data_IF_613405417551
#
_entry.id   IF_613405417551
#
_cell.length_a   1.000
_cell.length_b   1.000
_cell.length_c   1.000
_cell.angle_alpha   90.00
_cell.angle_beta   90.00
_cell.angle_gamma   90.00
#
_symmetry.space_group_name_H-M   'P 1'
#
loop_
_entity.id
_entity.type
_entity.pdbx_description
1 polymer ?
#
# COMPACT_ATOMS: atom_id res chain seq x y z
N UNK A 1 -23.60 3.20 -27.59
CA UNK A 1 -22.61 3.38 -26.58
C UNK A 1 -22.98 2.87 -25.15
N UNK A 2 -23.76 4.08 -24.30
CA UNK A 2 -24.94 3.44 -23.16
C UNK A 2 -25.13 2.70 -22.94
N UNK A 3 -25.76 1.56 -23.26
CA UNK A 3 -26.35 0.12 -23.18
C UNK A 3 -25.26 -0.76 -23.01
N UNK A 4 -23.95 -0.89 -23.90
CA UNK A 4 -22.88 -1.40 -23.72
C UNK A 4 -21.94 -1.03 -22.64
N UNK A 5 -22.10 0.36 -22.29
CA UNK A 5 -21.36 0.48 -21.04
C UNK A 5 -22.21 0.11 -19.96
N UNK A 6 -22.97 0.39 -19.72
CA UNK A 6 -23.77 -0.54 -18.70
C UNK A 6 -23.42 -1.72 -18.26
N UNK A 7 -23.69 -2.69 -19.42
CA UNK A 7 -23.73 -4.07 -19.87
C UNK A 7 -22.26 -4.64 -19.24
N UNK A 8 -21.19 -3.81 -19.28
CA UNK A 8 -19.98 -4.41 -18.22
C UNK A 8 -19.89 -3.43 -17.39
N UNK A 9 -20.57 -2.50 -16.89
CA UNK A 9 -20.31 -2.59 -15.41
C UNK A 9 -21.20 -3.43 -14.60
N UNK A 10 -22.06 -3.95 -15.05
CA UNK A 10 -22.96 -5.15 -14.28
C UNK A 10 -21.89 -6.47 -14.27
N UNK A 11 -20.94 -6.38 -15.49
CA UNK A 11 -20.35 -7.97 -15.88
C UNK A 11 -18.63 -7.39 -14.81
N UNK A 12 -18.27 -6.62 -14.70
CA UNK A 12 -17.31 -6.17 -13.61
C UNK A 12 -17.79 -7.35 -12.35
N UNK A 13 -18.59 -7.11 -11.71
CA UNK A 13 -19.06 -8.01 -10.58
C UNK A 13 -19.69 -9.39 -10.85
N UNK A 14 -19.10 -9.61 -12.05
CA UNK A 14 -19.17 -11.41 -12.64
C UNK A 14 -18.51 -12.21 -11.71
N UNK A 15 -19.16 -13.52 -11.76
CA UNK A 15 -18.06 -14.14 -10.44
C UNK A 15 -16.89 -15.15 -11.44
N UNK A 16 -16.63 -14.66 -12.92
CA UNK A 16 -15.71 -15.11 -13.60
C UNK A 16 -14.69 -13.97 -13.08
N UNK A 17 -13.37 -13.92 -12.66
CA UNK A 17 -12.60 -13.15 -12.44
C UNK A 17 -11.63 -12.59 -13.57
N UNK A 18 -11.23 -13.18 -14.96
CA UNK A 18 -11.30 -12.71 -15.60
C UNK A 18 -12.20 -12.10 -16.74
N UNK A 19 -12.82 -12.26 -16.76
CA UNK A 19 -14.05 -11.51 -17.05
C UNK A 19 -14.21 -10.04 -16.07
N UNK A 20 -14.30 -10.11 -15.15
CA UNK A 20 -14.86 -8.99 -14.19
C UNK A 20 -13.29 -8.00 -14.30
N UNK A 21 -12.35 -8.79 -14.31
CA UNK A 21 -11.14 -7.95 -14.52
C UNK A 21 -11.27 -7.49 -16.37
N UNK A 22 -11.34 -7.48 -17.21
CA UNK A 22 -11.67 -7.68 -18.14
C UNK A 22 -12.50 -6.35 -18.58
N UNK A 23 -13.73 -6.02 -18.03
CA UNK A 23 -14.96 -5.28 -17.61
C UNK A 23 -14.40 -4.17 -16.93
N UNK A 24 -13.80 -4.35 -15.71
CA UNK A 24 -12.76 -3.43 -15.15
C UNK A 24 -11.89 -2.60 -15.98
N UNK A 25 -11.08 -2.98 -16.52
CA UNK A 25 -10.33 -2.69 -17.64
C UNK A 25 -11.10 -1.89 -18.21
N UNK A 26 -12.03 -2.63 -19.22
CA UNK A 26 -13.00 -1.69 -20.79
C UNK A 26 -13.30 -0.48 -20.13
N UNK A 27 -14.08 -0.59 -18.90
CA UNK A 27 -14.69 0.80 -18.24
C UNK A 27 -13.75 1.41 -17.57
N UNK A 28 -12.81 1.14 -16.80
CA UNK A 28 -11.78 2.56 -16.65
C UNK A 28 -11.46 3.10 -17.61
N UNK A 29 -10.76 2.21 -18.93
CA UNK A 29 -10.52 3.11 -20.08
C UNK A 29 -11.48 3.99 -20.58
N UNK A 30 -12.41 3.58 -20.78
CA UNK A 30 -13.99 4.52 -20.96
C UNK A 30 -14.11 5.77 -20.00
N UNK A 31 -13.92 5.50 -18.71
CA UNK A 31 -13.72 6.45 -17.58
C UNK A 31 -13.01 7.74 -17.93
N UNK A 32 -11.58 7.39 -18.00
CA UNK A 32 -10.67 7.69 -18.46
C UNK A 32 -10.97 8.57 -19.70
N UNK A 33 -11.29 7.65 -20.84
CA UNK A 33 -12.08 8.68 -22.16
C UNK A 33 -12.65 9.68 -22.07
N UNK A 34 -13.63 9.35 -21.22
CA UNK A 34 -14.88 10.51 -20.94
C UNK A 34 -14.09 11.62 -20.03
N UNK A 35 -13.61 11.41 -18.88
CA UNK A 35 -12.74 12.48 -18.16
C UNK A 35 -11.50 13.61 -18.99
N UNK A 36 -11.30 12.95 -20.07
CA UNK A 36 -10.23 13.71 -21.05
C UNK A 36 -11.46 14.30 -21.86
N UNK A 37 -12.09 13.70 -22.45
CA UNK A 37 -12.92 14.49 -23.89
C UNK A 37 -13.89 15.48 -23.12
N UNK A 38 -14.75 14.98 -22.32
CA UNK A 38 -15.73 15.52 -21.62
C UNK A 38 -15.87 16.40 -20.24
N UNK A 39 -14.38 16.02 -19.73
CA UNK A 39 -14.34 16.71 -18.12
C UNK A 39 -15.45 16.37 -16.99
N UNK A 40 -16.05 14.93 -17.51
CA UNK A 40 -17.24 14.57 -16.27
C UNK A 40 -16.51 12.85 -16.14
N UNK A 41 -17.00 13.27 -14.82
CA UNK A 41 -16.73 11.69 -14.16
C UNK A 41 -18.03 10.80 -14.58
N UNK A 42 -17.99 9.84 -15.52
CA UNK A 42 -19.16 8.91 -15.47
C UNK A 42 -19.89 8.32 -14.14
N UNK A 43 -21.40 8.56 -13.99
CA UNK A 43 -21.80 9.11 -12.92
C UNK A 43 -22.14 7.32 -12.65
N UNK A 44 -22.37 6.30 -13.83
CA UNK A 44 -22.83 5.12 -13.67
C UNK A 44 -21.84 4.31 -12.36
N UNK A 45 -20.75 4.41 -13.52
CA UNK A 45 -19.33 3.68 -12.25
C UNK A 45 -18.74 4.63 -11.42
N UNK A 46 -18.99 5.83 -11.24
CA UNK A 46 -18.87 6.66 -9.63
C UNK A 46 -19.98 6.07 -8.98
N UNK A 47 -21.12 5.72 -9.00
CA UNK A 47 -22.45 5.29 -8.02
C UNK A 47 -22.15 3.63 -8.24
N UNK A 48 -21.54 2.84 -9.21
CA UNK A 48 -21.24 1.58 -8.79
C UNK A 48 -19.92 1.50 -7.96
N UNK A 49 -18.76 1.85 -8.09
CA UNK A 49 -17.88 1.55 -6.91
C UNK A 49 -18.15 2.07 -5.67
N UNK A 50 -19.01 3.07 -5.85
CA UNK A 50 -19.72 3.74 -4.48
C UNK A 50 -20.08 2.68 -3.93
N UNK A 51 -21.02 1.91 -4.40
CA UNK A 51 -21.77 1.02 -3.93
C UNK A 51 -21.34 -0.44 -3.53
N UNK A 52 -20.05 -0.68 -4.27
CA UNK A 52 -19.32 -1.64 -4.21
C UNK A 52 -18.63 -1.33 -2.68
N UNK A 53 -17.89 -0.60 -2.94
CA UNK A 53 -16.89 0.10 -1.43
C UNK A 53 -17.94 0.40 -0.20
N UNK A 54 -19.09 0.57 -0.21
CA UNK A 54 -19.90 1.09 1.03
C UNK A 54 -20.18 -0.67 1.75
N UNK A 55 -20.98 -1.82 0.79
CA UNK A 55 -21.08 -2.94 1.70
C UNK A 55 -19.65 -3.82 0.81
N UNK A 56 -18.09 -3.75 1.66
CA UNK A 56 -17.52 -4.17 0.87
C UNK A 56 -17.43 -5.99 1.32
N UNK A 57 -18.24 -6.95 0.75
CA UNK A 57 -17.78 -7.99 0.92
C UNK A 57 -16.49 -8.76 -0.07
N UNK A 58 -15.61 -9.29 0.90
CA UNK A 58 -14.53 -9.94 0.18
C UNK A 58 -15.01 -10.70 -1.15
N UNK A 59 -14.95 -10.43 -2.95
CA UNK A 59 -14.65 -10.93 -3.54
C UNK A 59 -14.06 -10.43 -5.31
N UNK A 60 -14.36 -10.83 -6.45
CA UNK A 60 -13.95 -9.99 -7.67
C UNK A 60 -14.86 -8.81 -7.61
N UNK A 61 -15.62 -8.54 -7.28
CA UNK A 61 -16.56 -7.17 -7.40
C UNK A 61 -15.18 -5.82 -6.91
N UNK A 62 -15.11 -5.81 -5.12
CA UNK A 62 -14.26 -5.13 -4.66
C UNK A 62 -13.40 -5.40 -5.27
N UNK A 63 -12.32 -6.21 -6.03
CA UNK A 63 -11.19 -6.13 -6.91
C UNK A 63 -11.31 -5.59 -7.57
N UNK A 64 -12.47 -5.59 -8.66
CA UNK A 64 -13.02 -4.96 -10.11
C UNK A 64 -12.75 -3.34 -9.57
N UNK A 65 -14.04 -3.24 -8.45
CA UNK A 65 -13.80 -1.71 -7.90
C UNK A 65 -12.62 -1.68 -7.82
N UNK A 66 -11.93 -1.58 -6.65
CA UNK A 66 -10.65 -1.30 -6.44
C UNK A 66 -9.84 -1.33 -7.90
N UNK A 67 -9.24 -2.03 -8.17
CA UNK A 67 -8.08 -1.98 -9.27
C UNK A 67 -8.88 -0.99 -10.25
N UNK A 68 -10.44 -0.68 -10.86
CA UNK A 68 -10.64 0.34 -11.76
C UNK A 68 -10.70 1.91 -11.12
N UNK A 69 -10.76 1.85 -9.76
CA UNK A 69 -10.43 3.33 -8.87
C UNK A 69 -9.07 3.38 -9.20
N UNK A 70 -8.08 2.76 -8.68
CA UNK A 70 -6.72 2.68 -8.89
C UNK A 70 -6.21 3.18 -10.23
N UNK A 71 -6.78 2.42 -11.01
CA UNK A 71 -6.72 2.40 -12.40
C UNK A 71 -6.78 4.25 -12.94
N UNK A 72 -7.94 4.65 -12.87
CA UNK A 72 -8.39 6.10 -13.11
C UNK A 72 -7.86 6.87 -12.50
N UNK A 73 -7.39 7.13 -11.01
CA UNK A 73 -7.09 8.07 -10.10
C UNK A 73 -5.28 7.76 -10.52
N UNK A 74 -4.65 6.57 -10.72
CA UNK A 74 -3.38 7.05 -11.78
C UNK A 74 -2.86 7.72 -12.72
N UNK A 75 -4.23 7.29 -13.77
CA UNK A 75 -4.29 8.35 -14.86
C UNK A 75 -4.35 9.86 -14.53
N UNK A 76 -5.25 10.04 -13.65
CA UNK A 76 -6.03 11.24 -13.58
C UNK A 76 -4.20 12.13 -12.60
N UNK A 77 -3.71 11.44 -12.00
CA UNK A 77 -2.43 11.84 -10.90
C UNK A 77 -1.21 12.00 -12.39
N UNK A 78 -1.30 11.20 -13.32
CA UNK A 78 -0.42 11.09 -14.13
C UNK A 78 -0.10 12.64 -14.93
N UNK A 79 -1.08 12.79 -15.61
CA UNK A 79 -1.62 13.87 -17.03
C UNK A 79 -2.20 14.81 -16.09
N UNK A 80 -2.07 15.12 -15.18
CA UNK A 80 -2.86 16.17 -14.65
C UNK A 80 -3.58 17.92 -15.42
N UNK A 81 -2.69 18.16 -16.21
CA UNK A 81 -2.57 19.20 -17.29
C UNK A 81 -3.91 18.67 -18.20
N UNK A 82 -4.22 17.36 -18.54
CA UNK A 82 -5.17 16.87 -19.48
C UNK A 82 -6.56 17.59 -18.94
N UNK A 83 -6.37 17.42 -17.66
CA UNK A 83 -7.89 16.96 -16.69
C UNK A 83 -8.03 18.87 -16.34
N UNK A 84 -9.24 19.22 -16.21
CA UNK A 84 -9.82 20.31 -15.60
C UNK A 84 -9.07 20.29 -13.99
N UNK A 85 -8.86 21.08 -13.40
CA UNK A 85 -7.86 21.92 -12.26
C UNK A 85 -9.26 21.42 -11.20
N UNK A 86 -8.97 20.38 -9.97
CA UNK A 86 -9.91 20.29 -9.08
C UNK A 86 -10.98 18.90 -9.54
N UNK A 87 -10.13 18.06 -10.96
CA UNK A 87 -11.07 16.37 -10.52
C UNK A 87 -10.56 15.92 -10.30
N UNK A 88 -9.19 15.67 -9.30
CA UNK A 88 -9.03 14.64 -8.64
C UNK A 88 -9.34 15.21 -7.57
N UNK A 89 -9.42 16.43 -7.24
CA UNK A 89 -10.02 16.81 -5.55
C UNK A 89 -11.17 16.24 -5.49
N UNK A 90 -12.31 16.54 -6.81
CA UNK A 90 -13.18 15.98 -6.51
C UNK A 90 -13.65 14.48 -6.34
N UNK A 91 -12.59 13.72 -7.58
CA UNK A 91 -12.49 12.36 -7.42
C UNK A 91 -12.29 11.77 -6.03
N UNK A 92 -11.58 12.26 -5.00
CA UNK A 92 -11.01 12.11 -3.59
C UNK A 92 -12.16 12.16 -3.07
N UNK A 93 -12.79 13.27 -2.88
CA UNK A 93 -13.75 13.31 -2.30
C UNK A 93 -15.50 12.99 -2.41
N UNK A 94 -15.21 12.40 -3.29
CA UNK A 94 -16.85 11.84 -3.31
C UNK A 94 -16.27 9.88 -2.93
N UNK A 95 -15.16 9.60 -3.26
CA UNK A 95 -15.12 8.43 -2.47
C UNK A 95 -14.07 8.03 -0.92
N UNK A 96 -14.02 9.25 -0.21
CA UNK A 96 -13.67 9.49 0.44
C UNK A 96 -13.99 8.59 2.04
N UNK A 97 -15.54 8.75 2.23
CA UNK A 97 -15.86 8.19 3.53
C UNK A 97 -15.62 6.71 3.02
N UNK A 98 -16.35 5.98 1.75
CA UNK A 98 -16.28 5.28 1.40
C UNK A 98 -14.89 3.99 1.63
N UNK A 99 -13.78 4.67 1.06
CA UNK A 99 -12.49 4.37 1.22
C UNK A 99 -12.21 4.14 2.68
N UNK A 100 -12.27 5.03 3.28
CA UNK A 100 -12.09 4.82 5.00
C UNK A 100 -12.90 3.82 5.40
N UNK A 101 -13.99 3.47 5.37
CA UNK A 101 -14.96 2.20 5.70
C UNK A 101 -14.31 1.00 5.23
N UNK A 102 -14.16 0.76 3.59
CA UNK A 102 -13.18 -0.43 3.01
C UNK A 102 -12.03 -0.63 3.83
N UNK A 103 -11.23 0.30 4.70
CA UNK A 103 -10.02 -0.11 5.12
C UNK A 103 -10.08 -0.38 6.80
N UNK A 104 -10.39 0.38 7.20
CA UNK A 104 -11.58 0.03 8.26
C UNK A 104 -11.91 -1.74 8.34
N UNK A 105 -12.87 -2.24 7.63
CA UNK A 105 -13.04 -3.22 7.91
C UNK A 105 -12.27 -4.60 7.08
N UNK A 106 -11.33 -4.05 6.41
CA UNK A 106 -9.88 -4.90 5.91
C UNK A 106 -9.02 -5.21 6.33
N UNK A 107 -8.45 -4.27 7.26
CA UNK A 107 -7.08 -4.21 7.45
C UNK A 107 -7.58 -4.07 9.07
N UNK A 108 -7.43 -5.21 10.35
CA UNK A 108 -7.85 -5.77 11.27
C UNK A 108 -7.10 -4.32 12.26
N UNK A 109 -7.95 -4.12 12.69
CA UNK A 109 -8.34 -2.46 13.60
C UNK A 109 -8.07 -3.08 14.90
N UNK A 110 -7.45 -2.37 16.08
CA UNK A 110 -7.07 -3.45 17.71
C UNK A 110 -8.35 -3.28 17.97
N UNK A 111 -9.13 -4.62 17.99
CA UNK A 111 -9.60 -5.02 19.52
C UNK A 111 -8.82 -5.48 20.92
N UNK A 112 -8.50 -4.56 21.11
CA UNK A 112 -7.62 -4.57 22.19
C UNK A 112 -9.01 -5.29 23.74
N UNK A 113 -9.37 -6.55 23.28
CA UNK A 113 -9.82 -7.55 24.39
C UNK A 113 -9.84 -8.98 23.85
N UNK A 114 -9.01 -9.52 24.85
CA UNK A 114 -9.39 -10.85 25.50
C UNK A 114 -9.33 -11.81 24.36
N UNK A 115 -8.45 -13.10 24.33
CA UNK A 115 -8.79 -13.89 23.59
C UNK A 115 -9.66 -14.85 23.03
N UNK A 116 -10.06 -14.35 22.01
CA UNK A 116 -10.67 -15.48 20.57
C UNK A 116 -10.22 -15.04 19.60
N UNK A 117 -9.77 -16.42 18.82
CA UNK A 117 -9.11 -16.65 17.35
C UNK A 117 -10.47 -15.37 16.60
N UNK A 118 -9.85 -14.45 16.27
CA UNK A 118 -10.35 -13.75 15.42
C UNK A 118 -10.54 -14.45 14.33
N UNK A 119 -11.92 -15.07 13.73
CA UNK A 119 -11.63 -16.16 12.89
C UNK A 119 -11.33 -14.96 11.09
N UNK A 120 -10.30 -15.46 10.66
CA UNK A 120 -9.48 -14.74 9.60
C UNK A 120 -11.05 -15.46 8.65
N UNK A 121 -11.91 -14.81 7.39
CA UNK A 121 -12.39 -15.18 6.41
C UNK A 121 -12.07 -16.36 5.83
N UNK A 122 -12.86 -17.93 6.45
CA UNK A 122 -12.55 -19.19 6.06
C UNK A 122 -12.52 -18.92 4.49
N UNK A 123 -11.97 -17.61 3.66
CA UNK A 123 -12.57 -17.76 1.98
C UNK A 123 -11.10 -17.75 1.84
N UNK A 124 -10.93 -18.82 0.75
CA UNK A 124 -9.81 -19.13 0.00
C UNK A 124 -8.26 -18.21 0.10
N UNK A 125 -7.29 -18.39 0.74
CA UNK A 125 -6.42 -17.40 1.09
C UNK A 125 -5.85 -16.79 -0.18
N UNK A 126 -5.77 -17.03 -1.12
CA UNK A 126 -5.39 -16.66 -2.38
C UNK A 126 -6.15 -15.31 -2.97
N UNK A 127 -7.85 -15.64 -2.55
CA UNK A 127 -8.69 -14.26 -2.50
C UNK A 127 -8.51 -13.16 -1.87
N UNK A 128 -8.19 -13.37 -0.72
CA UNK A 128 -8.20 -12.00 0.05
C UNK A 128 -6.81 -11.33 -0.07
N UNK A 129 -5.61 -12.25 -0.12
CA UNK A 129 -4.41 -11.90 -0.91
C UNK A 129 -4.56 -11.04 -2.37
N UNK A 130 -5.31 -11.29 -2.90
CA UNK A 130 -5.69 -10.74 -4.24
C UNK A 130 -6.41 -9.14 -3.77
N UNK A 131 -7.40 -9.29 -2.78
CA UNK A 131 -7.92 -8.09 -2.19
C UNK A 131 -7.54 -7.15 -1.78
N UNK A 132 -6.52 -7.84 -0.86
CA UNK A 132 -5.33 -6.93 -0.04
C UNK A 132 -4.43 -6.36 -1.11
N UNK A 133 -4.23 -6.85 -1.87
CA UNK A 133 -2.79 -6.30 -2.83
C UNK A 133 -3.69 -4.99 -3.56
N UNK A 134 -4.58 -5.74 -4.06
CA UNK A 134 -5.47 -4.50 -4.54
C UNK A 134 -5.41 -2.88 -4.17
N UNK A 135 -6.11 -3.12 -2.70
CA UNK A 135 -6.43 -2.22 -1.28
C UNK A 135 -4.67 -1.46 -1.45
N UNK A 136 -3.51 -1.85 -1.45
CA UNK A 136 -2.38 -2.03 -1.14
C UNK A 136 -2.28 -0.74 -2.16
N UNK A 137 -2.19 -1.01 -3.68
CA UNK A 137 -1.70 -0.48 -4.62
C UNK A 137 -2.62 0.97 -4.46
N UNK A 138 -4.06 1.00 -4.10
CA UNK A 138 -4.93 2.08 -3.95
C UNK A 138 -4.50 3.15 -3.11
N UNK A 139 -3.56 1.97 -2.07
CA UNK A 139 -3.28 3.23 -0.55
C UNK A 139 -2.47 4.12 -1.40
N UNK A 140 -1.44 3.39 -2.12
CA UNK A 140 -0.24 3.51 -2.73
C UNK A 140 -0.65 5.13 -3.67
N UNK A 141 -1.48 5.04 -4.54
CA UNK A 141 -1.92 5.97 -5.04
C UNK A 141 -2.11 7.09 -4.27
N UNK A 142 -3.53 6.73 -3.34
CA UNK A 142 -3.81 7.85 -2.48
C UNK A 142 -2.86 8.84 -1.73
N UNK A 143 -1.79 7.91 -1.65
CA UNK A 143 -0.76 8.40 -1.06
C UNK A 143 0.45 9.15 -1.76
N UNK A 144 0.36 8.78 -2.75
CA UNK A 144 0.76 9.54 -4.10
C UNK A 144 0.09 11.09 -4.50
N UNK A 145 -1.19 10.94 -4.38
CA UNK A 145 -2.31 11.40 -4.83
C UNK A 145 -2.27 12.82 -3.61
N UNK A 146 -1.87 12.55 -1.85
CA UNK A 146 -1.56 13.48 -0.75
C UNK A 146 -0.03 14.14 -1.00
N UNK A 147 0.68 13.74 -1.28
CA UNK A 147 2.31 14.04 -2.12
C UNK A 147 2.56 15.16 -2.71
N UNK A 148 1.25 14.93 -3.86
CA UNK A 148 1.24 16.01 -5.40
C UNK A 148 0.02 17.18 -4.77
N UNK A 149 -0.69 17.14 -3.85
CA UNK A 149 -1.95 17.67 -3.34
C UNK A 149 -1.29 18.40 -2.18
N UNK A 150 -0.33 18.62 -1.79
CA UNK A 150 -0.08 18.69 -0.29
C UNK A 150 0.25 20.43 -0.15
N UNK A 151 -0.05 21.10 -1.12
CA UNK A 151 0.12 22.77 -1.31
C UNK A 151 -1.21 23.02 -1.17
N UNK A 152 -2.15 21.87 -1.48
CA UNK A 152 -3.29 22.04 -1.14
C UNK A 152 -4.02 22.12 0.28
N UNK A 153 -4.47 22.91 0.72
CA UNK A 153 -4.81 22.73 2.32
C UNK A 153 -6.57 21.54 2.69
N UNK A 154 -7.18 21.10 1.19
CA UNK A 154 -8.17 19.98 1.17
C UNK A 154 -7.23 18.71 1.38
N UNK A 155 -7.65 18.41 2.56
CA UNK A 155 -6.72 16.49 3.27
C UNK A 155 -8.21 15.97 3.45
N UNK A 156 -7.91 14.89 2.76
CA UNK A 156 -8.92 13.78 2.88
C UNK A 156 -8.26 12.59 3.41
N UNK A 157 -9.73 11.72 4.24
CA UNK A 157 -8.82 11.10 5.56
C UNK A 157 -8.38 9.49 4.74
N UNK A 158 -9.00 9.47 3.69
CA UNK A 158 -8.63 8.48 3.26
C UNK A 158 -7.26 8.48 2.43
N UNK A 159 -6.46 9.68 2.12
CA UNK A 159 -5.28 10.09 1.59
C UNK A 159 -4.08 9.68 2.77
N UNK A 160 -5.03 9.65 4.24
CA UNK A 160 -4.43 9.80 5.31
C UNK A 160 -3.85 8.54 5.60
N UNK A 161 -4.73 7.37 5.40
CA UNK A 161 -4.90 6.21 5.87
C UNK A 161 -3.73 5.33 6.63
N UNK A 162 -2.87 4.99 5.33
CA UNK A 162 -1.38 4.49 5.16
C UNK A 162 -0.62 5.48 6.36
N UNK A 163 -0.83 6.72 6.56
CA UNK A 163 0.45 7.07 6.93
C UNK A 163 -0.04 6.89 9.23
N UNK A 164 -1.63 7.06 9.44
CA UNK A 164 -2.42 7.21 10.48
C UNK A 164 -2.54 5.89 10.92
N UNK A 165 -2.17 4.76 9.81
CA UNK A 165 -3.06 3.19 10.85
C UNK A 165 -1.82 2.15 9.87
N UNK A 166 -0.29 2.86 10.14
CA UNK A 166 0.72 2.55 10.10
C UNK A 166 0.96 1.29 11.10
N UNK A 167 0.59 0.87 12.27
CA UNK A 167 0.57 -0.42 12.85
C UNK A 167 -0.46 -1.29 12.60
N UNK A 168 -1.58 -1.29 11.72
CA UNK A 168 -2.31 -1.73 11.02
C UNK A 168 -1.71 -2.42 9.67
N UNK A 169 -0.90 -1.73 9.15
CA UNK A 169 -0.17 -2.63 7.98
C UNK A 169 1.06 -3.23 8.81
N UNK A 170 1.61 -3.48 9.79
CA UNK A 170 2.69 -3.71 10.63
C UNK A 170 2.19 -5.03 10.85
N UNK A 171 1.11 -4.95 11.43
CA UNK A 171 0.45 -6.26 11.95
C UNK A 171 0.09 -7.09 10.05
N UNK A 172 -0.22 -6.70 9.39
CA UNK A 172 -0.23 -7.78 8.00
C UNK A 172 1.11 -8.70 7.63
N UNK A 173 2.52 -7.91 8.07
CA UNK A 173 3.44 -8.44 7.98
C UNK A 173 4.09 -9.30 8.97
N UNK A 174 3.59 -9.30 10.03
CA UNK A 174 3.36 -10.55 11.62
C UNK A 174 2.05 -11.50 11.06
N UNK A 175 1.34 -11.50 10.52
CA UNK A 175 0.07 -12.20 9.63
C UNK A 175 0.44 -13.07 9.04
N UNK A 176 -0.20 -14.32 8.89
CA UNK A 176 -0.12 -15.61 8.27
C UNK A 176 -0.20 -15.45 6.58
N UNK A 177 -0.63 -14.19 5.88
CA UNK A 177 -0.34 -13.88 4.76
C UNK A 177 0.65 -14.41 3.96
N UNK A 178 0.41 -14.25 2.70
CA UNK A 178 1.10 -14.73 1.39
C UNK A 178 3.02 -13.46 1.51
N UNK A 179 3.62 -14.16 1.82
CA UNK A 179 4.91 -13.59 1.53
C UNK A 179 4.99 -12.34 0.57
N UNK A 180 4.60 -12.32 -0.73
CA UNK A 180 4.46 -11.35 -1.44
C UNK A 180 3.71 -10.03 -1.01
N UNK A 181 1.94 -10.28 -0.21
CA UNK A 181 2.09 -9.40 0.72
C UNK A 181 2.30 -8.48 0.91
N UNK A 182 2.87 -9.41 2.32
CA UNK A 182 4.45 -8.48 3.48
C UNK A 182 5.13 -7.97 2.67
N UNK A 183 5.97 -8.23 1.33
CA UNK A 183 6.56 -7.61 0.76
C UNK A 183 6.11 -6.11 -0.03
N UNK A 184 5.15 -6.00 -0.20
CA UNK A 184 4.03 -5.09 -0.41
C UNK A 184 3.79 -4.20 0.19
N UNK A 185 3.35 -4.35 1.35
CA UNK A 185 3.38 -3.25 2.46
C UNK A 185 4.67 -2.56 3.09
N UNK A 186 5.90 -3.77 2.83
CA UNK A 186 6.56 -2.67 3.31
C UNK A 186 7.59 -1.95 1.91
N UNK A 187 7.17 -2.30 0.95
CA UNK A 187 7.98 -1.49 -0.26
C UNK A 187 6.76 -0.20 0.05
N UNK A 188 5.40 -0.43 0.61
CA UNK A 188 4.49 0.87 0.58
C UNK A 188 5.14 1.42 1.83
N UNK A 189 5.19 1.29 2.79
CA UNK A 189 5.86 1.95 3.94
C UNK A 189 7.45 2.53 3.70
N UNK A 190 8.30 1.78 3.52
CA UNK A 190 9.51 2.50 2.82
C UNK A 190 9.32 3.76 1.92
N UNK A 191 8.33 3.18 1.03
CA UNK A 191 7.70 4.55 0.04
C UNK A 191 6.94 5.51 0.52
N UNK A 192 6.70 5.50 1.29
CA UNK A 192 5.80 6.41 2.46
C UNK A 192 6.85 7.37 2.80
N UNK A 193 7.72 7.15 3.79
CA UNK A 193 9.07 7.32 4.73
C UNK A 193 9.74 8.17 3.81
N UNK A 194 10.38 7.47 2.60
CA UNK A 194 11.10 8.26 1.89
C UNK A 194 10.61 9.18 1.04
N UNK A 195 9.48 9.62 0.99
CA UNK A 195 8.60 10.45 0.23
C UNK A 195 8.29 10.32 -1.15
N UNK A 196 8.79 9.34 -1.15
CA UNK A 196 8.85 8.88 -2.79
C UNK A 196 7.57 7.83 -3.34
N UNK A 197 6.22 7.82 -2.63
CA UNK A 197 4.97 7.50 -2.92
C UNK A 197 4.99 7.56 -4.38
N UNK A 198 4.46 7.27 -5.79
CA UNK A 198 4.44 7.57 -6.89
C UNK A 198 5.47 8.00 -7.61
N UNK A 199 6.73 8.06 -7.31
CA UNK A 199 8.03 7.96 -7.74
C UNK A 199 8.27 6.77 -9.23
N UNK A 200 7.55 5.69 -9.17
CA UNK A 200 7.56 4.63 -9.72
C UNK A 200 6.66 4.65 -10.66
N UNK A 201 5.38 5.32 -10.48
CA UNK A 201 4.39 5.88 -11.53
C UNK A 201 4.92 7.01 -12.36
N UNK A 202 5.83 7.46 -12.66
CA UNK A 202 6.36 8.66 -13.46
C UNK A 202 5.41 9.98 -13.15
N UNK A 203 4.92 9.78 -11.77
CA UNK A 203 3.98 11.02 -11.52
C UNK A 203 4.75 12.26 -11.11
N UNK A 204 5.97 12.84 -11.86
CA UNK A 204 7.19 13.82 -11.30
C UNK A 204 7.43 13.92 -10.19
N UNK A 205 8.49 14.51 -9.60
CA UNK A 205 8.99 14.46 -8.84
C UNK A 205 8.10 15.42 -7.83
N UNK A 206 7.91 14.97 -6.41
CA UNK A 206 7.21 15.47 -5.28
C UNK A 206 7.97 16.24 -5.13
N UNK A 207 7.42 17.53 -4.52
CA UNK A 207 8.01 18.90 -4.27
C UNK A 207 8.38 18.43 -3.13
N UNK A 208 9.83 18.65 -3.09
CA UNK A 208 10.84 18.58 -1.49
C UNK A 208 10.00 19.36 -0.38
N UNK A 209 9.82 18.71 0.61
CA UNK A 209 8.55 19.15 1.78
C UNK A 209 9.04 20.91 2.09
N UNK A 210 8.38 21.66 1.57
CA UNK A 210 8.88 23.46 1.59
C UNK A 210 8.23 23.87 3.03
N UNK A 211 8.25 23.22 3.97
CA UNK A 211 8.04 24.15 5.18
C UNK A 211 6.80 24.31 5.39
N UNK A 212 5.60 23.82 5.04
CA UNK A 212 4.14 23.96 4.75
C UNK A 212 3.04 23.55 4.95
N UNK A 213 3.24 22.20 5.13
CA UNK A 213 2.30 21.13 5.60
C UNK A 213 2.48 20.80 6.91
N UNK A 214 2.17 21.56 7.76
CA UNK A 214 2.41 20.85 9.69
C UNK A 214 1.39 19.00 9.50
N UNK A 215 0.22 19.24 8.94
CA UNK A 215 -0.33 18.07 9.11
C UNK A 215 0.15 16.94 8.50
N UNK A 216 0.84 16.87 7.10
CA UNK A 216 1.52 15.84 7.00
C UNK A 216 3.26 15.38 7.03
N UNK A 217 3.66 16.53 7.49
CA UNK A 217 5.13 16.37 8.74
C UNK A 217 4.73 15.64 9.96
N UNK A 218 3.26 15.92 10.63
CA UNK A 218 3.08 15.08 11.64
C UNK A 218 2.73 13.77 11.25
N UNK A 219 1.99 13.63 10.08
CA UNK A 219 1.49 12.31 10.26
C UNK A 219 2.79 11.18 9.75
N UNK A 220 3.76 11.60 9.14
CA UNK A 220 4.98 10.94 8.98
C UNK A 220 5.83 10.59 9.98
N UNK A 221 5.86 11.72 11.31
CA UNK A 221 5.84 11.47 12.62
C UNK A 221 5.79 10.44 13.32
N UNK A 222 4.10 10.70 13.30
CA UNK A 222 3.27 9.40 14.02
C UNK A 222 3.59 7.76 12.96
N UNK A 223 3.76 8.09 11.97
CA UNK A 223 4.23 7.02 11.03
C UNK A 223 4.95 5.83 11.63
N UNK A 224 6.32 7.24 11.87
CA UNK A 224 7.80 6.54 12.30
C UNK A 224 7.44 6.17 13.64
N UNK A 225 6.35 6.76 14.60
CA UNK A 225 7.18 6.13 15.89
C UNK A 225 6.42 4.91 16.13
N UNK A 226 5.29 4.61 15.42
CA UNK A 226 4.34 3.07 15.04
C UNK A 226 5.52 2.20 14.34
N UNK A 227 6.17 2.51 13.59
CA UNK A 227 7.13 1.28 13.03
C UNK A 227 8.61 1.31 14.20
N UNK A 228 8.72 2.20 15.23
CA UNK A 228 9.76 2.23 15.92
C UNK A 228 9.11 1.47 17.24
N UNK A 229 7.86 1.89 17.42
CA UNK A 229 7.03 0.60 18.87
C UNK A 229 6.97 -0.97 18.28
N UNK A 230 6.59 -0.98 17.00
CA UNK A 230 6.59 -2.32 16.70
C UNK A 230 8.30 -2.75 16.47
N UNK A 231 8.95 -2.13 15.91
CA UNK A 231 10.47 -3.07 16.05
C UNK A 231 10.93 -2.96 17.94
N UNK A 232 10.36 -1.96 19.21
CA UNK A 232 10.75 -2.32 20.38
C UNK A 232 9.46 -3.33 20.41
N UNK A 233 8.72 -3.98 20.06
CA UNK A 233 8.13 -5.31 20.53
C UNK A 233 8.29 -6.63 19.76
N UNK A 234 10.04 -6.83 18.92
CA UNK A 234 10.46 -7.60 18.23
C UNK A 234 10.04 -8.01 16.99
N UNK A 235 8.83 -6.81 16.47
CA UNK A 235 8.34 -6.93 14.78
C UNK A 235 9.71 -7.52 14.10
N UNK A 236 10.73 -6.91 13.61
CA UNK A 236 11.94 -7.26 13.13
C UNK A 236 12.16 -8.85 12.97
N UNK A 237 11.66 -9.47 14.48
CA UNK A 237 12.00 -10.99 14.55
C UNK A 237 10.84 -11.94 14.04
N UNK A 238 9.75 -11.69 13.33
CA UNK A 238 8.46 -11.71 12.69
C UNK A 238 8.96 -11.42 11.28
N UNK A 239 9.59 -10.38 10.83
CA UNK A 239 9.63 -10.30 9.09
C UNK A 239 10.43 -11.36 8.62
N UNK A 240 9.45 -12.44 7.39
CA UNK A 240 10.16 -13.61 7.05
C UNK A 240 10.93 -12.82 5.37
N UNK A 241 12.12 -13.07 5.60
CA UNK A 241 12.95 -12.70 4.30
C UNK A 241 13.37 -14.65 3.89
N UNK A 242 12.40 -14.53 2.68
CA UNK A 242 12.71 -15.91 1.83
C UNK A 242 14.41 -15.77 0.95
N UNK A 243 14.63 -16.89 1.04
CA UNK A 243 16.06 -17.52 -0.15
C UNK A 243 15.73 -17.22 -1.59
N UNK A 244 16.05 -16.05 -2.49
CA UNK A 244 15.21 -15.95 -3.55
C UNK A 244 15.17 -17.15 -4.68
N UNK A 245 14.34 -17.33 -5.19
CA UNK A 245 13.03 -16.41 -5.65
C UNK A 245 11.98 -17.10 -6.40
N UNK A 246 11.08 -16.69 -6.22
CA UNK A 246 9.33 -17.08 -6.80
C UNK A 246 9.28 -15.75 -7.91
N UNK A 247 9.81 -15.74 -8.80
CA UNK A 247 9.65 -14.55 -10.11
C UNK A 247 8.34 -15.00 -10.43
N UNK A 248 7.50 -14.13 -10.46
CA UNK A 248 6.21 -14.22 -10.83
C UNK A 248 6.39 -13.69 -12.32
N UNK A 249 6.59 -15.01 -13.56
CA UNK A 249 6.35 -14.55 -14.97
C UNK A 249 8.17 -14.78 -15.66
N UNK A 250 8.93 -15.01 -14.67
CA UNK A 250 10.24 -14.92 -15.39
C UNK A 250 10.86 -16.80 -15.66
N UNK A 251 10.84 -17.12 -16.71
CA UNK A 251 11.73 -18.16 -17.03
C UNK A 251 12.85 -18.48 -15.76
N UNK A 252 13.10 -19.73 -14.56
CA UNK A 252 13.69 -19.31 -13.91
C UNK A 252 15.12 -19.75 -14.59
N UNK A 253 16.14 -19.13 -14.95
CA UNK A 253 17.51 -19.02 -15.36
C UNK A 253 18.02 -19.93 -14.41
N UNK A 254 18.09 -21.48 -14.26
CA UNK A 254 19.09 -21.99 -13.32
C UNK A 254 20.66 -21.76 -13.83
N UNK A 255 21.32 -20.72 -13.25
CA UNK A 255 22.57 -20.43 -13.54
C UNK A 255 23.28 -20.68 -12.57
N UNK A 256 23.51 -22.04 -12.22
CA UNK A 256 24.59 -22.97 -11.49
C UNK A 256 25.74 -21.77 -10.35
N UNK A 257 25.06 -21.32 -9.38
CA UNK A 257 25.70 -20.54 -8.39
C UNK A 257 24.90 -20.02 -6.92
N UNK A 258 25.37 -21.20 -5.91
CA UNK A 258 24.81 -21.11 -4.63
C UNK A 258 23.47 -20.93 -4.47
N UNK A 259 22.84 -21.83 -4.24
CA UNK A 259 21.37 -21.97 -3.95
C UNK A 259 20.49 -21.16 -2.33
N UNK A 260 20.95 -19.49 -1.97
CA UNK A 260 20.84 -19.22 -0.75
C UNK A 260 20.78 -17.32 -0.92
N UNK A 261 20.08 -16.83 -2.00
CA UNK A 261 20.15 -15.64 -2.26
C UNK A 261 19.19 -14.86 -1.59
N UNK A 262 19.52 -14.48 -0.31
CA UNK A 262 18.13 -13.90 0.32
C UNK A 262 17.60 -12.54 -0.46
N UNK A 263 16.16 -12.49 -0.27
CA UNK A 263 15.73 -11.22 -0.79
C UNK A 263 16.42 -9.80 -0.37
N UNK A 264 17.32 -9.18 -1.00
CA UNK A 264 17.78 -8.10 -0.95
C UNK A 264 16.95 -6.94 -0.95
N UNK A 265 15.85 -7.09 -1.70
CA UNK A 265 14.68 -6.06 -2.25
C UNK A 265 14.35 -5.96 -0.14
N UNK A 266 13.61 -6.54 0.02
CA UNK A 266 12.99 -7.01 1.18
C UNK A 266 13.73 -6.46 2.26
N UNK A 267 15.49 -7.03 2.50
CA UNK A 267 16.31 -6.42 3.50
C UNK A 267 16.66 -5.02 3.57
N UNK A 268 16.77 -4.49 2.14
CA UNK A 268 16.72 -3.46 2.14
C UNK A 268 15.56 -2.03 2.34
N UNK A 269 14.63 -2.84 2.13
CA UNK A 269 12.74 -2.24 2.31
C UNK A 269 12.67 -1.63 4.08
N UNK A 270 13.29 -3.38 4.94
CA UNK A 270 13.09 -3.10 5.85
C UNK A 270 14.28 -2.55 6.46
N UNK A 271 15.25 -1.92 6.33
CA UNK A 271 16.35 -1.18 6.34
C UNK A 271 16.21 0.15 6.66
N UNK A 272 15.61 0.36 5.33
CA UNK A 272 15.19 1.82 5.20
C UNK A 272 13.96 2.36 5.89
N UNK A 273 13.12 1.29 5.96
CA UNK A 273 11.91 1.81 6.95
C UNK A 273 12.58 2.23 8.48
N UNK A 274 13.27 1.49 9.23
CA UNK A 274 13.58 1.50 10.37
C UNK A 274 14.48 2.63 10.70
N UNK A 275 15.40 2.66 9.76
CA UNK A 275 16.53 3.64 9.18
C UNK A 275 15.85 5.44 9.48
N UNK A 276 14.80 5.40 8.27
CA UNK A 276 14.00 6.77 7.88
C UNK A 276 13.24 6.92 9.24
N UNK A 277 12.57 5.93 10.04
CA UNK A 277 11.74 6.42 11.02
C UNK A 277 12.45 6.62 12.52
N UNK A 278 13.58 6.33 12.59
CA UNK A 278 14.90 6.55 13.19
C UNK A 278 15.57 8.67 12.99
N UNK A 279 15.49 8.25 11.84
CA UNK A 279 16.14 10.09 11.57
C UNK A 279 14.55 11.09 11.53
N UNK A 280 13.66 10.34 11.50
CA UNK A 280 12.32 11.39 11.78
C UNK A 280 12.15 11.78 13.27
N UNK A 281 12.17 10.36 14.22
CA UNK A 281 12.57 10.35 15.86
C UNK A 281 13.19 11.73 15.85
N UNK A 282 14.50 11.60 15.95
CA UNK A 282 15.87 12.56 16.18
C UNK A 282 15.46 13.78 15.45
N UNK A 283 14.52 13.85 14.65
CA UNK A 283 14.18 15.56 14.02
C UNK A 283 13.22 16.11 14.96
N UNK A 284 12.26 15.12 15.14
CA UNK A 284 11.11 15.63 16.37
C UNK A 284 11.23 15.96 17.63
N UNK A 285 12.23 14.76 18.02
CA UNK A 285 13.03 15.12 19.40
C UNK A 285 13.92 16.15 19.54
N UNK A 286 13.90 17.27 18.76
CA UNK A 286 15.12 18.34 18.84
C UNK A 286 16.75 17.58 18.92
N UNK A 287 16.93 16.86 19.03
CA UNK A 287 18.45 16.19 18.73
C UNK A 287 18.68 15.68 20.11
N UNK A 288 17.68 15.87 21.23
CA UNK A 288 17.95 14.70 22.24
C UNK A 288 17.94 13.23 21.77
N UNK A 289 18.87 12.19 21.51
CA UNK A 289 18.66 11.32 20.43
C UNK A 289 18.61 10.03 22.23
N UNK A 290 17.41 9.54 21.47
CA UNK A 290 16.94 7.79 22.08
C UNK A 290 18.17 6.70 21.90
N UNK A 291 19.15 6.97 22.25
CA UNK A 291 20.56 6.20 21.66
C UNK A 291 20.08 4.62 22.79
N UNK A 292 18.89 4.42 23.19
CA UNK A 292 19.16 2.82 23.48
C UNK A 292 18.28 1.91 22.16
N UNK A 293 17.26 3.43 21.89
CA UNK A 293 16.61 2.83 20.13
C UNK A 293 17.36 2.50 19.05
N UNK A 294 19.11 3.23 18.86
CA UNK A 294 19.86 3.20 17.98
C UNK A 294 20.59 1.89 18.39
N UNK A 295 20.63 1.75 19.79
CA UNK A 295 21.51 0.16 20.06
C UNK A 295 20.62 -0.96 19.92
N UNK A 296 19.12 -0.96 20.17
CA UNK A 296 18.42 -2.34 19.71
C UNK A 296 18.43 -2.78 18.33
N UNK A 297 18.29 -1.32 17.48
CA UNK A 297 18.85 -1.55 15.88
C UNK A 297 19.60 -2.05 15.44
N UNK A 298 20.30 -1.80 16.35
CA UNK A 298 22.03 -2.19 15.73
C UNK A 298 22.51 -3.43 15.84
N UNK A 299 21.96 -3.88 17.47
CA UNK A 299 22.03 -5.46 17.63
C UNK A 299 21.49 -6.28 17.01
N UNK A 300 20.31 -5.61 16.73
CA UNK A 300 19.10 -6.74 15.75
C UNK A 300 19.68 -6.46 13.97
N UNK A 301 20.35 -5.77 13.40
CA UNK A 301 20.69 -5.86 12.61
C UNK A 301 21.98 -6.71 12.24
N UNK A 302 22.69 -7.01 13.68
CA UNK A 302 24.15 -7.30 13.71
C UNK A 302 23.51 -9.12 14.41
N UNK A 303 22.97 -9.19 14.88
CA UNK A 303 22.63 -10.49 15.67
C UNK A 303 21.52 -11.38 13.83
N UNK A 304 20.66 -10.55 13.08
CA UNK A 304 21.03 -10.76 11.85
C UNK A 304 21.91 -11.45 11.40
N UNK A 305 22.69 -10.23 10.95
CA UNK A 305 24.31 -10.81 10.33
C UNK A 305 24.86 -12.10 10.51
N UNK A 306 24.85 -11.88 12.09
CA UNK A 306 25.62 -13.14 12.62
C UNK A 306 24.59 -14.53 12.36
N UNK A 307 23.53 -14.50 12.41
CA UNK A 307 22.28 -15.88 12.56
C UNK A 307 22.64 -16.62 10.72
N UNK A 308 22.86 -15.09 9.56
CA UNK A 308 23.15 -15.20 8.44
C UNK A 308 24.61 -16.12 8.60
N UNK A 309 25.73 -15.76 8.92
CA UNK A 309 27.05 -16.09 9.21
C UNK A 309 27.32 -17.08 9.66
N UNK A 310 26.86 -17.66 10.43
CA UNK A 310 26.52 -18.80 11.39
C UNK A 310 25.71 -20.21 10.43
N UNK A 311 25.09 -19.84 9.70
CA UNK A 311 24.32 -20.57 8.33
C UNK A 311 24.94 -21.32 7.29
N UNK A 312 25.88 -19.97 7.04
CA UNK A 312 26.80 -20.08 6.20
C UNK A 312 28.39 -20.97 6.27
N UNK A 313 28.34 -21.16 8.05
CA UNK A 313 29.70 -22.02 8.26
C UNK A 313 29.05 -23.65 8.61
N UNK A 314 27.34 -23.79 8.47
CA UNK A 314 27.47 -25.23 9.07
C UNK A 314 26.86 -25.79 7.58
N UNK A 315 26.46 -25.22 6.52
CA UNK A 315 26.10 -25.57 5.15
C UNK A 315 27.59 -25.83 4.22
N UNK A 316 28.91 -25.34 5.11
CA UNK A 316 30.33 -25.80 4.28
C UNK A 316 31.03 -26.63 5.10
N UNK A 317 30.50 -27.62 5.88
CA UNK A 317 31.11 -29.11 5.91
C UNK A 317 30.17 -30.39 5.46
#
# INVERSE_FOLDING_TARGET
MKPAFNSKVHLACCKDRLLSHLAAKSVSSYVIFELRCFNTVNQIWEWKCLQVLQNPCSGNALDACTWSLTTVLKAVLKETSQYKPGTLEKLLATFDTALTAVYSQLVPVESLGHGNSASYPSSNTADWATTLTNLLDLLEVLTAARFKLSTTRVCFTSSRLSLVQASALLRIVDSHVHYFVKKQVLLLLKRILLQKAGEDMGFGEASSLTHGDDHMTSDIFTLADDVLQAVHTDWLQCVPVESAAIFFGGTGQLCGGSSDAFDHVMLRAVSLVVLKSLEYKIQSAGGKGNIGLFVIVINHIYVRRNVYSTLKLDSAK
#
